data_IF_589991734993
#
_entry.id   IF_589991734993
#
_cell.length_a   1.000
_cell.length_b   1.000
_cell.length_c   1.000
_cell.angle_alpha   90.00
_cell.angle_beta   90.00
_cell.angle_gamma   90.00
#
_symmetry.space_group_name_H-M   'P 1'
#
loop_
_entity.id
_entity.type
_entity.pdbx_description
1 polymer ?
#
# COMPACT_ATOMS: atom_id res chain seq x y z
N UNK A 1 6.69 -5.62 -2.12
CA UNK A 1 6.40 -5.90 -0.81
C UNK A 1 6.26 -4.80 0.20
N UNK A 2 6.75 -3.80 0.44
CA UNK A 2 6.74 -2.31 0.80
C UNK A 2 4.96 -1.69 0.72
N UNK A 3 4.75 -1.72 -0.36
CA UNK A 3 3.01 -1.60 -0.79
C UNK A 3 2.12 -2.82 -0.29
N UNK A 4 2.51 -4.23 -0.66
CA UNK A 4 1.94 -5.29 0.22
C UNK A 4 1.82 -5.07 1.03
N UNK A 5 0.64 -4.92 2.54
CA UNK A 5 0.55 -4.18 3.86
C UNK A 5 -0.79 -4.67 4.07
N UNK A 6 -0.91 -4.44 5.50
CA UNK A 6 -2.16 -4.73 6.12
C UNK A 6 -3.76 -3.95 5.46
N UNK A 7 -2.84 -2.61 5.59
CA UNK A 7 -3.63 -1.53 5.41
C UNK A 7 -4.36 -1.66 3.66
N UNK A 8 -3.08 -2.00 2.94
CA UNK A 8 -3.20 -1.92 1.44
C UNK A 8 -4.21 -3.29 0.77
N UNK A 9 -3.77 -4.22 1.82
CA UNK A 9 -4.74 -5.54 1.16
C UNK A 9 -5.89 -5.70 2.09
N UNK A 10 -6.20 -5.24 3.40
CA UNK A 10 -7.33 -5.27 3.73
C UNK A 10 -8.12 -3.91 3.64
N UNK A 11 -7.51 -2.90 3.72
CA UNK A 11 -8.22 -1.58 3.32
C UNK A 11 -8.61 -1.35 2.01
N UNK A 12 -7.99 -1.81 0.81
CA UNK A 12 -8.49 -1.76 -0.61
C UNK A 12 -9.45 -3.23 -0.72
N UNK A 13 -9.30 -4.20 -0.28
CA UNK A 13 -10.46 -5.19 -0.14
C UNK A 13 -11.51 -4.97 0.55
N UNK A 14 -11.61 -4.14 1.73
CA UNK A 14 -13.04 -3.21 2.31
C UNK A 14 -13.47 -2.38 1.38
N UNK A 15 -12.56 -1.28 0.35
CA UNK A 15 -12.97 -0.35 -0.49
C UNK A 15 -14.08 -1.27 -2.11
N UNK A 16 -13.22 -2.17 -2.54
CA UNK A 16 -13.70 -3.04 -3.40
C UNK A 16 -14.87 -3.42 -2.98
N UNK A 17 -15.19 -3.91 -1.63
CA UNK A 17 -16.71 -4.34 -1.12
C UNK A 17 -17.70 -3.23 -1.07
N UNK A 18 -17.44 -2.45 -0.36
CA UNK A 18 -18.41 -1.44 -0.53
C UNK A 18 -18.68 -0.86 -1.47
N UNK A 19 -17.31 -0.21 -2.42
CA UNK A 19 -17.94 0.59 -3.78
C UNK A 19 -17.84 0.13 -5.06
N UNK A 20 -16.97 -1.62 -4.64
CA UNK A 20 -17.44 -2.22 -6.35
C UNK A 20 -16.65 -1.67 -7.27
N UNK A 21 -16.64 -1.51 -8.18
CA UNK A 21 -15.53 -1.32 -9.77
C UNK A 21 -14.86 0.09 -9.26
N UNK A 22 -15.77 1.27 -8.91
CA UNK A 22 -14.97 2.46 -8.83
C UNK A 22 -13.80 2.54 -7.87
N UNK A 23 -13.83 1.22 -6.97
CA UNK A 23 -13.02 1.16 -5.99
C UNK A 23 -11.57 0.63 -6.53
N UNK A 24 -11.64 -0.06 -7.73
CA UNK A 24 -10.65 -0.56 -8.38
C UNK A 24 -9.49 0.52 -8.90
N UNK A 25 -9.99 1.78 -9.18
CA UNK A 25 -8.71 3.12 -8.95
C UNK A 25 -7.81 2.95 -8.10
N UNK A 26 -8.16 2.38 -6.90
CA UNK A 26 -7.04 1.94 -5.62
C UNK A 26 -6.04 1.45 -6.23
N UNK A 27 -6.47 0.19 -7.05
CA UNK A 27 -5.23 -0.90 -7.50
C UNK A 27 -4.64 -0.21 -8.75
N UNK A 28 -4.76 0.58 -9.87
CA UNK A 28 -4.70 1.39 -10.89
C UNK A 28 -3.39 1.97 -10.39
N UNK A 29 -4.02 2.93 -9.89
CA UNK A 29 -3.16 4.43 -9.48
C UNK A 29 -1.87 3.54 -8.97
N UNK A 30 -1.71 2.86 -7.89
CA UNK A 30 -0.21 2.36 -7.40
C UNK A 30 0.40 1.70 -8.78
N UNK A 31 -0.08 1.03 -9.36
CA UNK A 31 0.39 0.00 -10.61
C UNK A 31 0.90 1.69 -11.72
N UNK A 32 0.72 2.69 -11.86
CA UNK A 32 1.43 4.10 -12.58
C UNK A 32 2.45 4.30 -11.27
N UNK A 33 1.74 4.52 -10.03
CA UNK A 33 3.30 5.73 -9.05
C UNK A 33 4.64 4.11 -9.13
N UNK A 34 4.42 2.80 -9.28
CA UNK A 34 5.52 1.86 -9.36
C UNK A 34 6.18 2.35 -10.16
N UNK A 35 5.28 1.98 -12.20
CA UNK A 35 5.78 2.23 -13.33
C UNK A 35 6.82 3.81 -13.35
N UNK A 36 6.17 4.78 -12.65
CA UNK A 36 6.84 5.98 -12.46
C UNK A 36 8.28 5.97 -11.92
N UNK A 37 8.18 5.14 -11.05
CA UNK A 37 9.50 5.06 -9.96
C UNK A 37 10.51 4.37 -10.40
N UNK A 38 10.01 3.19 -11.10
CA UNK A 38 11.16 2.33 -11.39
C UNK A 38 11.85 2.67 -12.93
N UNK A 39 10.84 3.27 -14.03
CA UNK A 39 11.39 3.78 -15.45
C UNK A 39 11.89 5.17 -15.32
N UNK A 40 11.18 5.98 -14.54
CA UNK A 40 11.75 7.24 -14.96
C UNK A 40 12.73 8.00 -13.74
N UNK A 41 12.35 7.45 -12.10
CA UNK A 41 12.80 8.10 -10.87
C UNK A 41 14.25 7.13 -10.91
N UNK A 42 14.60 5.84 -10.87
CA UNK A 42 15.50 5.34 -10.10
C UNK A 42 16.82 5.64 -10.47
N UNK A 43 17.34 5.92 -11.89
CA UNK A 43 18.52 6.19 -12.44
C UNK A 43 19.06 7.43 -11.72
N UNK A 44 18.01 8.23 -12.00
CA UNK A 44 18.41 9.62 -11.58
C UNK A 44 18.07 9.84 -10.27
N UNK A 45 17.61 8.91 -8.83
CA UNK A 45 17.71 9.08 -7.60
C UNK A 45 18.85 8.21 -7.06
N UNK A 46 19.25 7.23 -7.89
CA UNK A 46 20.55 6.62 -7.47
C UNK A 46 22.02 7.86 -7.58
N UNK A 47 21.84 8.37 -9.05
CA UNK A 47 23.09 9.30 -9.51
C UNK A 47 23.17 10.63 -8.38
N UNK A 48 21.72 10.74 -7.72
CA UNK A 48 22.54 12.38 -7.09
C UNK A 48 22.29 12.54 -5.47
N UNK A 49 21.92 11.00 -4.96
CA UNK A 49 21.19 11.13 -3.70
C UNK A 49 22.45 9.85 -3.06
N UNK A 50 22.98 10.62 -1.61
CA UNK A 50 24.29 9.28 -0.78
C UNK A 50 23.21 8.60 -0.04
N UNK A 51 22.35 9.14 0.78
CA UNK A 51 21.49 8.35 2.03
C UNK A 51 20.37 8.73 2.15
N UNK A 52 19.51 9.26 1.61
CA UNK A 52 18.25 9.75 1.59
C UNK A 52 17.73 10.79 0.69
N UNK A 53 15.90 10.66 0.38
CA UNK A 53 15.78 11.38 -0.70
C UNK A 53 15.84 12.96 -0.35
N UNK A 54 15.61 13.50 0.87
CA UNK A 54 16.17 14.71 1.37
C UNK A 54 17.78 15.18 0.72
N UNK A 55 18.35 14.82 0.65
CA UNK A 55 19.72 14.95 -0.18
C UNK A 55 19.65 15.56 -1.41
N UNK A 56 19.03 14.87 -2.25
CA UNK A 56 18.26 14.92 -3.62
C UNK A 56 17.51 16.53 -3.74
N UNK A 57 16.49 16.47 -2.81
CA UNK A 57 15.99 17.90 -2.73
C UNK A 57 17.02 19.34 -2.44
N UNK A 58 18.31 18.74 -1.68
CA UNK A 58 18.90 19.72 -1.17
C UNK A 58 20.11 19.95 -1.79
N UNK A 59 19.90 18.81 -2.98
CA UNK A 59 21.30 19.60 -4.19
C UNK A 59 20.56 21.10 -4.85
N UNK A 60 19.95 21.51 -4.96
CA UNK A 60 19.18 22.60 -5.62
C UNK A 60 18.52 23.89 -4.90
N UNK A 61 18.60 23.30 -3.28
CA UNK A 61 17.36 23.95 -3.17
C UNK A 61 18.40 24.53 -1.52
N UNK A 62 17.80 25.77 -0.77
CA UNK A 62 18.60 26.39 1.07
C UNK A 62 18.58 24.63 1.90
N UNK A 63 19.28 24.29 2.18
CA UNK A 63 19.89 23.18 3.04
C UNK A 63 19.19 23.03 4.02
N UNK A 64 19.24 24.17 5.00
CA UNK A 64 18.55 24.09 6.42
C UNK A 64 17.30 24.14 6.00
N UNK A 65 16.39 25.39 5.42
CA UNK A 65 15.43 25.15 5.78
C UNK A 65 14.21 23.97 5.39
N UNK A 66 14.92 23.22 3.74
CA UNK A 66 14.75 22.00 3.54
C UNK A 66 14.70 20.93 3.95
N UNK A 67 15.99 20.92 4.94
CA UNK A 67 16.55 19.50 5.45
C UNK A 67 14.85 19.35 6.41
N UNK A 68 14.92 20.59 7.64
CA UNK A 68 13.48 20.91 8.58
C UNK A 68 12.53 20.09 7.91
N UNK A 69 11.91 21.07 6.53
CA UNK A 69 10.64 20.48 6.31
C UNK A 69 10.47 19.27 5.67
N UNK A 70 11.30 18.67 4.82
CA UNK A 70 11.79 17.66 4.30
C UNK A 70 11.41 16.55 6.01
N UNK A 71 12.23 16.87 6.72
CA UNK A 71 11.82 15.93 8.37
C UNK A 71 11.03 15.43 8.69
N UNK A 72 10.00 16.63 9.07
CA UNK A 72 8.64 16.91 9.90
C UNK A 72 7.57 16.49 8.97
N UNK A 73 7.90 16.57 7.20
CA UNK A 73 7.29 16.04 6.56
C UNK A 73 6.70 14.58 6.39
N UNK A 74 8.58 14.03 6.72
CA UNK A 74 8.45 12.52 6.77
C UNK A 74 7.96 11.86 7.82
N UNK A 75 8.26 12.40 8.92
CA UNK A 75 8.11 12.01 10.38
C UNK A 75 6.39 12.03 10.32
N UNK A 76 5.60 13.12 10.16
CA UNK A 76 4.54 13.36 9.82
C UNK A 76 3.50 12.22 9.08
N UNK A 77 4.32 12.05 8.05
CA UNK A 77 3.75 11.01 7.21
C UNK A 77 4.13 9.45 7.77
N UNK A 78 5.33 9.26 7.91
CA UNK A 78 5.26 7.88 8.53
C UNK A 78 4.92 7.91 10.06
N UNK A 79 4.20 8.67 10.70
CA UNK A 79 3.35 8.57 12.08
C UNK A 79 2.34 8.41 11.39
N UNK A 80 1.34 8.57 10.64
CA UNK A 80 0.05 8.50 10.60
C UNK A 80 0.09 7.19 9.55
N UNK A 81 0.91 6.77 9.09
CA UNK A 81 1.19 5.29 7.96
C UNK A 81 1.50 3.97 9.26
N UNK A 82 2.07 4.45 10.34
CA UNK A 82 2.63 2.95 10.71
C UNK A 82 1.18 2.84 11.95
N UNK A 83 0.80 4.55 12.51
CA UNK A 83 -0.95 4.05 12.94
C UNK A 83 -1.68 3.16 12.26
N UNK A 84 -1.93 3.62 10.71
CA UNK A 84 -2.73 2.04 10.21
C UNK A 84 -2.17 1.16 9.99
N UNK A 85 -0.95 1.05 9.85
CA UNK A 85 -0.58 -0.31 9.99
C UNK A 85 -0.70 -1.29 11.18
N UNK A 86 -0.70 -0.44 12.26
CA UNK A 86 -0.57 -1.20 13.58
C UNK A 86 -2.44 -1.22 14.10
N UNK A 87 -2.88 -0.39 13.42
CA UNK A 87 -4.66 -0.83 13.48
C UNK A 87 -5.24 -1.96 12.53
N UNK A 88 -4.49 -2.13 11.38
CA UNK A 88 -4.80 -3.03 10.70
C UNK A 88 -4.57 -4.36 11.17
N UNK A 89 -3.23 -4.64 11.78
CA UNK A 89 -2.57 -5.90 11.73
C UNK A 89 -3.12 -6.28 13.17
N UNK A 90 -3.38 -5.47 14.26
CA UNK A 90 -4.45 -5.55 15.68
C UNK A 90 -5.58 -6.34 14.67
N UNK A 91 -6.04 -5.77 14.29
CA UNK A 91 -7.74 -6.30 13.94
C UNK A 91 -7.38 -7.48 13.57
N UNK A 92 -6.50 -7.63 12.26
CA UNK A 92 -6.20 -9.33 12.01
C UNK A 92 -6.05 -10.53 12.67
N UNK A 93 -5.43 -9.92 13.75
CA UNK A 93 -4.60 -10.99 14.73
C UNK A 93 -5.88 -11.34 15.66
N UNK A 94 -6.81 -9.84 16.20
CA UNK A 94 -8.13 -10.80 16.72
C UNK A 94 -8.79 -11.05 16.33
N UNK A 95 -9.33 -10.89 15.12
CA UNK A 95 -10.11 -12.10 13.82
C UNK A 95 -9.34 -13.52 14.28
N UNK A 96 -8.09 -13.40 14.04
CA UNK A 96 -7.17 -15.08 13.66
C UNK A 96 -7.16 -15.61 14.79
N UNK A 97 -7.01 -14.90 15.84
CA UNK A 97 -6.74 -15.60 17.03
C UNK A 97 -7.45 -15.52 18.40
N UNK A 98 -8.47 -14.56 18.45
CA UNK A 98 -9.34 -14.40 19.17
C UNK A 98 -8.83 -13.81 20.43
N UNK A 99 -7.37 -12.87 20.64
CA UNK A 99 -7.17 -12.20 21.46
C UNK A 99 -7.58 -11.24 21.01
N UNK A 100 -8.02 -10.08 21.95
CA UNK A 100 -8.24 -9.15 22.49
C UNK A 100 -7.54 -7.87 21.72
N UNK A 101 -7.83 -6.70 20.84
CA UNK A 101 -7.72 -6.21 20.28
C UNK A 101 -6.28 -5.48 20.93
N UNK A 102 -6.29 -4.58 22.08
CA UNK A 102 -5.32 -4.09 23.08
C UNK A 102 -3.97 -5.27 23.01
N UNK A 103 -4.27 -6.62 23.33
CA UNK A 103 -2.74 -7.04 23.28
C UNK A 103 -2.55 -7.69 22.03
N UNK A 104 -3.13 -7.84 20.86
CA UNK A 104 -3.20 -7.77 19.38
C UNK A 104 -1.97 -6.50 19.02
N UNK A 105 -2.52 -5.79 19.45
CA UNK A 105 -1.45 -4.26 18.85
C UNK A 105 -0.41 -4.28 19.79
N UNK A 106 -0.18 -4.75 21.05
CA UNK A 106 1.04 -4.73 21.90
C UNK A 106 2.23 -5.46 21.52
N UNK A 107 1.63 -6.83 21.65
CA UNK A 107 2.11 -7.92 20.63
C UNK A 107 2.86 -7.55 19.23
N UNK A 108 1.95 -7.06 18.23
CA UNK A 108 2.64 -6.89 17.07
C UNK A 108 3.73 -5.61 17.02
N UNK A 109 3.51 -4.74 17.92
CA UNK A 109 3.92 -3.19 18.15
C UNK A 109 5.69 -3.90 18.71
N UNK A 110 5.34 -4.68 19.39
CA UNK A 110 6.77 -5.07 20.19
C UNK A 110 7.54 -5.80 19.09
N UNK A 111 7.09 -7.29 18.67
CA UNK A 111 7.54 -7.80 17.64
C UNK A 111 8.60 -6.84 16.34
N UNK A 112 7.64 -6.21 16.08
CA UNK A 112 7.99 -5.06 15.05
C UNK A 112 9.33 -3.98 15.35
N UNK A 113 9.03 -3.42 16.47
CA UNK A 113 10.32 -2.86 17.37
C UNK A 113 11.45 -3.24 17.68
N UNK A 114 11.10 -4.86 18.39
CA UNK A 114 12.32 -6.18 18.35
C UNK A 114 13.11 -6.18 17.05
N UNK A 115 12.50 -6.29 16.16
CA UNK A 115 13.03 -7.14 14.93
C UNK A 115 13.60 -5.87 14.30
N UNK A 116 13.17 -4.82 14.30
CA UNK A 116 13.23 -3.33 13.30
C UNK A 116 14.97 -3.06 14.33
N UNK A 117 14.92 -2.96 15.63
CA UNK A 117 15.74 -2.68 16.38
C UNK A 117 17.56 -3.26 16.15
N UNK A 118 16.82 -4.53 16.20
CA UNK A 118 18.26 -5.60 15.88
C UNK A 118 18.78 -6.11 14.50
N UNK A 119 18.08 -5.71 13.42
CA UNK A 119 17.98 -6.35 12.35
C UNK A 119 18.64 -4.93 11.32
N UNK A 120 17.37 -3.94 11.54
CA UNK A 120 17.66 -2.40 10.62
C UNK A 120 17.41 -2.90 9.41
N UNK A 121 18.02 -2.02 8.36
CA UNK A 121 17.46 -1.75 6.73
C UNK A 121 17.57 -3.30 6.52
N UNK A 122 18.64 -3.87 6.58
CA UNK A 122 18.85 -5.28 5.85
C UNK A 122 17.92 -6.38 6.01
N UNK A 123 17.85 -6.72 7.36
CA UNK A 123 16.26 -7.25 7.87
C UNK A 123 15.15 -7.16 7.38
N UNK A 124 15.01 -6.00 7.50
CA UNK A 124 13.99 -5.54 7.08
C UNK A 124 13.27 -5.17 5.43
N UNK A 125 14.31 -5.55 4.69
CA UNK A 125 14.16 -5.68 3.09
C UNK A 125 13.96 -7.32 3.21
N UNK A 126 14.64 -8.28 3.60
CA UNK A 126 14.49 -9.76 3.51
C UNK A 126 12.88 -10.23 3.75
N UNK A 127 12.22 -9.66 5.09
CA UNK A 127 11.14 -9.64 5.91
C UNK A 127 10.19 -8.87 4.46
N UNK A 128 10.46 -8.12 4.10
CA UNK A 128 9.79 -7.39 2.78
C UNK A 128 9.96 -8.64 1.63
N UNK A 129 10.49 -8.93 1.05
CA UNK A 129 10.74 -9.75 0.23
C UNK A 129 9.70 -11.67 0.66
N UNK A 130 10.54 -11.60 1.45
CA UNK A 130 9.20 -13.50 2.03
C UNK A 130 7.85 -12.95 2.16
N UNK A 131 7.61 -12.02 3.01
CA UNK A 131 6.32 -11.08 3.05
C UNK A 131 5.52 -11.39 1.49
N UNK A 132 5.82 -10.81 0.65
CA UNK A 132 5.97 -10.10 -0.98
C UNK A 132 5.35 -11.61 -1.68
N UNK A 133 6.15 -12.70 -1.40
CA UNK A 133 6.13 -14.31 -1.90
C UNK A 133 4.81 -14.94 -1.59
N UNK A 134 5.13 -14.69 0.01
CA UNK A 134 3.75 -15.44 0.91
C UNK A 134 2.16 -14.77 0.48
N UNK A 135 2.27 -13.61 -0.04
CA UNK A 135 1.15 -13.05 0.20
C UNK A 135 0.41 -13.33 -1.48
N UNK A 136 1.85 -13.00 -1.98
CA UNK A 136 1.51 -13.57 -4.24
C UNK A 136 0.69 -14.90 -3.80
N UNK A 137 1.48 -15.24 -3.16
CA UNK A 137 0.84 -17.01 -3.24
C UNK A 137 -0.32 -16.95 -2.74
N UNK A 138 -0.55 -16.42 -1.46
CA UNK A 138 -1.93 -16.46 -0.47
C UNK A 138 -3.13 -15.72 -1.49
N UNK A 139 -2.97 -15.04 -2.23
CA UNK A 139 -3.94 -13.75 -3.31
C UNK A 139 -4.07 -14.46 -3.85
N UNK A 140 -3.17 -15.35 -5.02
CA UNK A 140 -3.47 -16.19 -5.99
C UNK A 140 -3.93 -17.81 -5.68
N UNK A 141 -3.97 -17.73 -4.84
CA UNK A 141 -4.39 -19.49 -3.88
C UNK A 141 -6.02 -18.67 -3.41
N UNK A 142 -6.05 -17.30 -3.21
CA UNK A 142 -7.57 -17.20 -2.98
C UNK A 142 -8.35 -16.74 -4.36
N UNK A 143 -7.86 -16.33 -5.03
CA UNK A 143 -8.14 -16.56 -6.17
C UNK A 143 -9.09 -17.33 -7.57
N UNK A 144 -8.08 -17.97 -7.16
CA UNK A 144 -7.98 -19.36 -7.85
C UNK A 144 -9.06 -20.18 -7.09
N UNK A 145 -9.40 -20.08 -5.76
CA UNK A 145 -10.45 -20.90 -4.89
C UNK A 145 -12.02 -20.39 -4.93
N UNK A 146 -11.58 -19.16 -5.12
CA UNK A 146 -13.05 -18.58 -5.55
C UNK A 146 -13.43 -18.58 -6.84
N UNK A 147 -12.81 -18.78 -7.96
CA UNK A 147 -12.89 -18.53 -8.89
C UNK A 147 -13.50 -20.31 -9.18
N UNK A 148 -12.86 -21.43 -8.72
CA UNK A 148 -13.42 -22.54 -8.56
C UNK A 148 -15.13 -22.98 -7.86
N UNK A 149 -15.43 -21.78 -7.18
CA UNK A 149 -16.60 -22.29 -6.80
C UNK A 149 -17.74 -21.49 -7.81
N UNK A 150 -17.08 -20.95 -8.45
CA UNK A 150 -17.89 -20.58 -9.59
C UNK A 150 -17.74 -21.06 -10.92
N UNK A 151 -17.01 -22.58 -11.08
CA UNK A 151 -16.48 -22.87 -12.37
C UNK A 151 -15.58 -22.30 -13.18
N UNK A 152 -14.69 -21.58 -12.43
CA UNK A 152 -14.28 -20.22 -13.69
C UNK A 152 -14.76 -19.62 -14.41
N UNK A 153 -16.07 -19.62 -14.24
CA UNK A 153 -16.97 -18.44 -14.79
C UNK A 153 -16.97 -16.45 -14.11
N UNK A 154 -16.23 -16.30 -14.60
CA UNK A 154 -16.05 -14.51 -14.68
C UNK A 154 -17.70 -14.05 -14.23
N UNK A 155 -18.43 -14.50 -15.52
CA UNK A 155 -19.70 -14.13 -15.58
C UNK A 155 -20.76 -14.09 -13.89
N UNK A 156 -20.37 -15.66 -13.55
CA UNK A 156 -21.34 -15.77 -12.64
C UNK A 156 -20.59 -15.32 -11.49
N UNK A 157 -19.02 -15.03 -10.92
CA UNK A 157 -18.92 -14.42 -9.94
C UNK A 157 -19.58 -12.84 -10.14
N UNK A 158 -19.56 -12.18 -11.05
CA UNK A 158 -19.97 -11.03 -10.93
C UNK A 158 -21.69 -10.99 -10.78
N UNK A 159 -21.75 -11.73 -11.35
CA UNK A 159 -23.36 -11.65 -11.30
C UNK A 159 -23.61 -11.82 -10.07
N UNK A 160 -22.96 -13.17 -8.89
CA UNK A 160 -23.07 -13.34 -7.89
C UNK A 160 -22.74 -11.84 -6.63
N UNK A 161 -21.51 -11.13 -7.26
CA UNK A 161 -21.23 -9.78 -6.50
C UNK A 161 -22.41 -8.86 -6.63
N UNK A 162 -23.04 -8.58 -7.87
CA UNK A 162 -24.36 -8.06 -7.74
C UNK A 162 -25.26 -8.28 -7.21
N UNK A 163 -25.79 -9.22 -6.98
CA UNK A 163 -26.90 -9.91 -6.28
C UNK A 163 -26.43 -9.59 -5.13
N UNK A 164 -25.89 -9.78 -4.34
CA UNK A 164 -25.18 -9.39 -2.78
C UNK A 164 -25.33 -8.06 -2.57
N UNK A 165 -24.82 -6.74 -3.38
CA UNK A 165 -25.00 -5.55 -3.13
C UNK A 165 -25.88 -4.73 -3.39
N UNK A 166 -27.10 -5.75 -3.64
CA UNK A 166 -28.78 -4.85 -4.26
C UNK A 166 -28.24 -3.48 -4.70
N UNK A 167 -27.49 -3.40 -5.52
CA UNK A 167 -27.17 -1.81 -6.26
C UNK A 167 -27.25 -2.14 -7.85
N UNK A 168 -27.56 -1.74 -8.43
CA UNK A 168 -28.01 -1.66 -10.20
C UNK A 168 -25.81 -0.89 -10.37
N UNK A 169 -25.66 -0.14 -9.82
CA UNK A 169 -24.62 0.36 -9.80
C UNK A 169 -23.24 -0.47 -9.20
N UNK A 170 -23.08 -1.11 -8.98
CA UNK A 170 -21.61 -1.86 -7.98
C UNK A 170 -21.04 -2.38 -8.88
N UNK A 171 -21.40 -2.68 -10.10
CA UNK A 171 -20.37 -2.98 -11.35
C UNK A 171 -19.67 -1.84 -12.14
N UNK A 172 -21.02 -0.70 -12.21
CA UNK A 172 -20.25 0.32 -13.36
C UNK A 172 -19.78 1.91 -12.53
N UNK A 173 -19.56 2.23 -13.27
CA UNK A 173 -18.47 3.23 -13.14
C UNK A 173 -19.36 4.50 -13.00
N UNK A 174 -19.17 5.30 -11.29
CA UNK A 174 -19.83 5.71 -10.62
C UNK A 174 -21.03 5.69 -9.79
N UNK A 175 -20.80 4.24 -9.37
CA UNK A 175 -22.31 4.01 -8.73
C UNK A 175 -21.56 3.72 -7.33
N UNK A 176 -20.28 3.60 -6.90
CA UNK A 176 -19.73 2.73 -5.94
C UNK A 176 -19.45 4.31 -4.60
N UNK A 177 -18.73 4.84 -5.61
CA UNK A 177 -17.98 6.05 -4.83
C UNK A 177 -18.92 7.07 -5.18
N UNK A 178 -20.01 7.39 -6.08
CA UNK A 178 -20.38 8.95 -5.99
C UNK A 178 -19.50 9.52 -6.83
N UNK A 179 -18.46 9.53 -7.68
CA UNK A 179 -17.67 10.53 -8.13
C UNK A 179 -17.94 10.50 -9.12
N UNK A 180 -17.43 11.74 -9.83
CA UNK A 180 -17.83 12.05 -10.82
C UNK A 180 -16.44 11.78 -11.97
N UNK A 181 -16.97 11.73 -13.44
CA UNK A 181 -15.87 11.19 -14.01
C UNK A 181 -14.21 12.18 -13.50
N UNK A 182 -14.46 13.23 -13.66
CA UNK A 182 -13.26 14.85 -13.50
C UNK A 182 -12.54 14.00 -11.77
N UNK A 183 -13.47 13.48 -10.63
CA UNK A 183 -12.99 13.59 -9.32
C UNK A 183 -12.55 12.46 -9.14
N UNK A 184 -12.31 10.94 -10.02
CA UNK A 184 -12.24 9.51 -9.93
C UNK A 184 -10.63 10.00 -11.04
N UNK A 185 -10.64 10.93 -11.74
CA UNK A 185 -9.58 11.20 -12.69
C UNK A 185 -8.59 11.87 -11.34
N UNK A 186 -8.61 12.82 -11.05
CA UNK A 186 -8.08 13.78 -10.35
C UNK A 186 -7.75 12.97 -8.74
N UNK A 187 -8.68 11.74 -8.34
CA UNK A 187 -8.03 10.89 -7.35
C UNK A 187 -7.51 10.09 -7.48
N UNK A 188 -7.34 9.17 -8.77
CA UNK A 188 -6.20 8.44 -9.29
C UNK A 188 -4.85 9.27 -9.45
N UNK A 189 -4.74 10.37 -10.30
CA UNK A 189 -3.54 10.70 -10.09
C UNK A 189 -3.10 11.14 -8.88
N UNK A 190 -4.14 11.78 -7.76
CA UNK A 190 -3.33 12.26 -6.50
C UNK A 190 -2.38 11.02 -5.88
N UNK A 191 -3.39 9.56 -5.58
CA UNK A 191 -2.64 8.05 -5.60
C UNK A 191 -1.24 8.26 -6.29
N UNK A 192 -1.41 8.23 -7.49
CA UNK A 192 -0.29 7.51 -8.06
C UNK A 192 1.37 9.20 -7.91
N UNK A 193 0.92 10.36 -7.71
CA UNK A 193 1.96 10.81 -7.40
C UNK A 193 2.13 11.21 -6.17
N UNK A 194 1.22 10.97 -5.47
CA UNK A 194 1.53 10.75 -3.55
C UNK A 194 2.26 9.31 -3.57
N UNK A 195 1.77 8.27 -3.78
CA UNK A 195 2.53 7.41 -3.78
C UNK A 195 4.39 7.15 -4.83
N UNK A 196 4.63 7.71 -5.68
CA UNK A 196 5.52 8.18 -6.62
C UNK A 196 6.29 9.13 -5.58
N UNK A 197 5.98 9.93 -4.90
CA UNK A 197 6.69 10.86 -3.87
C UNK A 197 6.89 10.48 -2.25
N UNK A 198 6.71 8.68 -1.96
CA UNK A 198 6.29 8.59 -0.99
C UNK A 198 8.33 8.15 -0.11
N UNK A 199 8.27 9.01 0.83
CA UNK A 199 10.08 8.98 1.39
C UNK A 199 10.28 7.31 1.78
N UNK A 200 9.21 6.59 2.24
CA UNK A 200 9.67 5.18 3.10
C UNK A 200 10.18 4.58 1.62
N UNK A 201 9.00 4.65 0.36
CA UNK A 201 9.61 3.79 -0.80
C UNK A 201 10.56 4.28 -1.42
N UNK A 202 11.19 5.61 -1.64
CA UNK A 202 12.14 6.13 -2.21
C UNK A 202 13.36 5.67 -1.58
N UNK A 203 13.20 5.62 -0.40
CA UNK A 203 14.60 5.57 0.42
C UNK A 203 14.79 4.22 0.29
N UNK A 204 14.26 2.73 -0.19
CA UNK A 204 14.76 1.80 -1.11
C UNK A 204 15.75 1.47 -1.65
N UNK A 205 15.32 2.49 -2.86
CA UNK A 205 16.27 2.56 -4.26
C UNK A 205 18.08 2.86 -3.67
N UNK A 206 18.45 3.49 -2.85
CA UNK A 206 19.88 2.99 -2.07
C UNK A 206 20.19 2.43 -1.38
N UNK A 207 18.92 1.26 -0.99
CA UNK A 207 19.46 -0.06 -0.19
C UNK A 207 19.86 -0.99 -1.67
N UNK A 208 19.44 -1.41 -1.98
CA UNK A 208 20.01 -2.39 -3.79
C UNK A 208 21.00 -2.09 -4.38
N UNK A 209 21.68 -3.11 -4.28
CA UNK A 209 23.27 -2.94 -4.98
C UNK A 209 22.86 -2.93 -6.36
N UNK A 210 23.97 -2.17 -7.34
CA UNK A 210 23.32 -2.37 -8.80
C UNK A 210 23.55 -4.13 -9.19
#
# INVERSE_FOLDING_TARGET
GDFMSAATLLGITAIIFDAGYDAVIYLGAPLGAFSIMVYLMTDKLKSLGKYSFTDIICCRLKEKPIRILAATTTLSFSLMYLMVQVVGAGALIEVLFGVSYIWAVVIVTSLMVIYVAIGGMFATTWVQIVKAILLLCGVTALAILTLANFNFSFVDLYAAAQLNHDSDGYLTNGGGLGLSTLSSISLGAGLCFGLAGSPHLLMRFFTVKD
#
